data_IF_510416164096
#
_entry.id   IF_510416164096
#
_cell.length_a   1.000
_cell.length_b   1.000
_cell.length_c   1.000
_cell.angle_alpha   90.00
_cell.angle_beta   90.00
_cell.angle_gamma   90.00
#
_symmetry.space_group_name_H-M   'P 1'
#
loop_
_entity.id
_entity.type
_entity.pdbx_description
1 polymer ?
#
# COMPACT_ATOMS: atom_id res chain seq x y z
N UNK A 1 5.47 -13.54 -6.57
CA UNK A 1 4.57 -12.54 -7.37
C UNK A 1 3.65 -13.14 -8.67
N UNK A 2 2.12 -13.43 -8.07
CA UNK A 2 1.45 -13.80 -8.54
C UNK A 2 0.40 -13.06 -10.44
N UNK A 3 -0.08 -13.52 -11.08
CA UNK A 3 -0.75 -12.59 -12.26
C UNK A 3 -2.05 -12.64 -11.93
N UNK A 4 -2.36 -11.12 -11.46
CA UNK A 4 -4.07 -11.02 -11.37
C UNK A 4 -4.71 -10.95 -12.29
N UNK A 5 -5.72 -10.95 -12.05
CA UNK A 5 -7.04 -10.74 -13.45
C UNK A 5 -6.79 -9.55 -14.16
N UNK A 6 -6.30 -8.03 -13.26
CA UNK A 6 -6.78 -7.15 -13.96
C UNK A 6 -4.82 -6.74 -13.77
N UNK A 7 -4.14 -6.34 -14.37
CA UNK A 7 -2.79 -6.05 -14.51
C UNK A 7 -2.64 -4.75 -15.18
N UNK A 8 -2.35 -3.58 -14.38
CA UNK A 8 -1.70 -2.31 -15.26
C UNK A 8 -0.40 -2.26 -15.00
N UNK A 9 0.69 -2.79 -14.63
CA UNK A 9 1.63 -3.01 -15.05
C UNK A 9 2.58 -3.92 -14.92
N UNK A 10 3.58 -4.37 -15.34
CA UNK A 10 4.37 -5.70 -15.89
C UNK A 10 4.93 -6.11 -14.26
N UNK A 11 5.32 -7.14 -14.14
CA UNK A 11 5.75 -7.87 -13.10
C UNK A 11 7.35 -7.23 -12.80
N UNK A 12 8.14 -6.76 -13.86
CA UNK A 12 9.07 -6.25 -14.10
C UNK A 12 9.12 -4.82 -13.34
N UNK A 13 8.32 -4.93 -13.27
CA UNK A 13 8.06 -2.95 -12.99
C UNK A 13 7.82 -3.10 -11.83
N UNK A 14 6.76 -3.69 -11.24
CA UNK A 14 6.72 -4.14 -9.76
C UNK A 14 8.02 -4.48 -8.76
N UNK A 15 8.58 -5.48 -9.64
CA UNK A 15 9.57 -5.50 -8.82
C UNK A 15 11.20 -4.48 -8.55
N UNK A 16 10.85 -3.91 -9.58
CA UNK A 16 12.08 -2.69 -9.92
C UNK A 16 11.58 -1.71 -8.83
N UNK A 17 9.90 -1.44 -8.54
CA UNK A 17 9.92 -0.65 -7.58
C UNK A 17 9.81 -1.13 -6.06
N UNK A 18 9.50 -2.45 -5.74
CA UNK A 18 10.13 -3.03 -4.77
C UNK A 18 11.55 -3.00 -4.50
N UNK A 19 12.22 -3.55 -5.60
CA UNK A 19 13.93 -3.17 -5.33
C UNK A 19 14.53 -2.07 -4.91
N UNK A 20 14.10 -1.08 -5.66
CA UNK A 20 13.95 0.38 -4.99
C UNK A 20 13.72 1.09 -3.96
N UNK A 21 12.65 0.43 -2.98
CA UNK A 21 12.22 0.88 -2.23
C UNK A 21 13.21 -0.05 -0.98
N UNK A 22 13.21 -1.26 -1.33
CA UNK A 22 14.52 -2.17 -0.49
C UNK A 22 16.16 -1.51 -0.30
N UNK A 23 16.02 -0.62 -1.56
CA UNK A 23 17.45 -0.16 -1.12
C UNK A 23 17.94 1.09 -0.24
N UNK A 24 16.94 2.24 -0.24
CA UNK A 24 16.51 2.78 0.58
C UNK A 24 16.50 2.34 1.82
N UNK A 25 15.56 1.76 2.18
CA UNK A 25 15.57 0.61 3.80
C UNK A 25 16.84 -0.04 3.92
N UNK A 26 17.51 -1.04 2.81
CA UNK A 26 19.01 -1.30 3.18
C UNK A 26 20.09 -0.07 3.66
N UNK A 27 19.62 1.35 3.00
CA UNK A 27 20.55 2.50 3.76
C UNK A 27 20.08 3.31 5.08
N UNK A 28 19.06 3.13 5.31
CA UNK A 28 18.33 3.28 6.31
C UNK A 28 18.52 2.38 7.63
N UNK A 29 18.82 1.41 7.26
CA UNK A 29 18.72 -0.05 8.18
C UNK A 29 18.06 -0.79 8.65
N UNK A 30 16.84 -0.74 8.36
CA UNK A 30 15.49 -1.34 8.52
C UNK A 30 15.45 -2.91 7.70
N UNK A 31 15.02 -3.51 8.49
CA UNK A 31 14.59 -4.89 8.25
C UNK A 31 13.24 -5.49 7.41
N UNK A 32 12.42 -4.55 8.18
CA UNK A 32 11.06 -4.28 7.66
C UNK A 32 10.66 -2.93 7.54
N UNK A 33 9.61 -2.84 6.36
CA UNK A 33 8.40 -1.80 6.51
C UNK A 33 7.03 -2.01 6.55
N UNK A 34 6.57 -1.34 7.03
CA UNK A 34 5.02 -1.55 7.05
C UNK A 34 4.64 -0.18 6.50
N UNK A 35 3.52 -0.36 5.89
CA UNK A 35 2.94 0.55 4.72
C UNK A 35 1.58 0.38 5.00
N UNK A 36 1.11 1.88 5.47
CA UNK A 36 -0.04 1.42 5.95
C UNK A 36 -1.22 2.84 4.74
N UNK A 37 -0.61 3.48 4.06
CA UNK A 37 -0.70 4.10 3.45
C UNK A 37 -0.99 3.98 2.02
N UNK A 38 -2.56 3.85 1.37
CA UNK A 38 -2.97 2.94 0.23
C UNK A 38 -2.43 3.37 -1.01
N UNK A 39 -1.96 4.77 -1.48
CA UNK A 39 -1.30 4.32 -2.74
C UNK A 39 -0.13 4.13 -2.37
N UNK A 40 0.75 4.23 -1.68
CA UNK A 40 2.04 3.23 -1.14
C UNK A 40 1.98 1.75 -1.96
N UNK A 41 0.73 1.13 -0.65
CA UNK A 41 0.36 0.12 -1.35
C UNK A 41 0.30 -0.66 -2.29
N UNK A 42 -0.68 0.16 -3.16
CA UNK A 42 -1.23 0.40 -4.74
C UNK A 42 0.20 0.29 -5.97
N UNK A 43 1.14 1.26 -5.38
CA UNK A 43 2.40 1.73 -6.11
C UNK A 43 3.25 0.09 -5.96
N UNK A 44 3.37 -0.55 -5.36
CA UNK A 44 4.03 -1.58 -4.35
C UNK A 44 3.11 -3.15 -5.09
N UNK A 45 1.60 -3.26 -4.97
CA UNK A 45 0.96 -4.72 -4.97
C UNK A 45 -0.01 -4.38 -6.53
N UNK A 46 -0.52 -3.06 -7.07
CA UNK A 46 -1.04 -2.92 -7.40
C UNK A 46 -2.77 -3.42 -7.10
N UNK A 47 -2.86 -3.57 -5.71
CA UNK A 47 -4.16 -4.02 -4.98
C UNK A 47 -4.86 -2.46 -4.97
N UNK A 48 -6.09 -1.95 -5.60
CA UNK A 48 -6.89 -0.90 -5.34
C UNK A 48 -8.06 -1.73 -4.87
N UNK A 49 -8.86 -0.51 -3.83
CA UNK A 49 -10.17 -0.74 -3.04
C UNK A 49 -10.70 0.48 -3.43
N UNK A 50 -11.98 0.46 -3.36
CA UNK A 50 -12.85 1.79 -2.98
C UNK A 50 -13.02 1.85 -1.06
N UNK A 51 -12.68 0.99 -0.70
CA UNK A 51 -12.93 1.01 0.62
C UNK A 51 -11.41 1.39 1.15
N UNK A 52 -10.87 2.23 0.45
CA UNK A 52 -9.08 2.79 1.32
C UNK A 52 -9.47 3.54 2.81
N UNK A 53 -10.47 3.66 3.22
CA UNK A 53 -10.88 4.13 4.97
C UNK A 53 -11.10 2.85 5.92
N UNK A 54 -10.82 2.04 5.52
CA UNK A 54 -10.33 0.44 6.18
C UNK A 54 -8.89 0.27 6.41
N UNK A 55 -8.53 -0.17 7.44
CA UNK A 55 -6.89 -0.42 7.91
C UNK A 55 -7.00 -1.54 6.85
N UNK A 56 -5.70 -1.13 6.00
CA UNK A 56 -5.21 -2.06 5.04
C UNK A 56 -3.41 -2.09 5.44
N UNK A 57 -2.64 -2.81 5.54
CA UNK A 57 -1.18 -2.95 5.86
C UNK A 57 -0.89 -3.45 4.75
N UNK A 58 0.24 -3.55 4.54
CA UNK A 58 1.78 -4.44 3.86
C UNK A 58 3.30 -3.93 4.55
N UNK A 59 3.52 -5.38 4.84
CA UNK A 59 4.60 -5.91 5.26
C UNK A 59 5.59 -5.86 4.29
N UNK A 60 6.70 -4.76 4.28
CA UNK A 60 7.80 -5.02 3.21
C UNK A 60 9.15 -5.50 3.75
N UNK A 61 9.32 -6.69 3.99
CA UNK A 61 10.63 -7.48 4.31
C UNK A 61 12.40 -6.96 3.36
N UNK A 62 13.30 -6.80 4.01
CA UNK A 62 13.88 -6.34 3.46
C UNK A 62 14.93 -7.16 2.67
N UNK A 63 14.03 -8.69 2.71
CA UNK A 63 14.17 -9.80 2.12
C UNK A 63 13.14 -10.97 1.94
N UNK A 64 12.85 -11.71 1.50
CA UNK A 64 11.29 -12.55 1.21
C UNK A 64 10.71 -11.92 0.58
N UNK A 65 8.86 -12.02 0.41
CA UNK A 65 8.13 -11.28 -0.58
C UNK A 65 7.15 -10.55 0.91
N UNK A 66 6.71 -9.90 0.01
CA UNK A 66 5.77 -9.34 0.85
C UNK A 66 4.69 -9.59 1.41
N UNK A 67 3.39 -8.80 2.40
CA UNK A 67 2.34 -9.94 2.74
C UNK A 67 1.81 -8.75 2.83
N UNK A 68 0.59 -8.59 2.81
CA UNK A 68 -0.51 -8.21 2.06
C UNK A 68 -1.56 -8.39 3.32
N UNK A 69 -1.98 -6.91 4.27
CA UNK A 69 -2.75 -7.77 5.19
C UNK A 69 -4.31 -6.61 5.15
N UNK A 70 -5.01 -7.43 4.17
CA UNK A 70 -6.21 -6.67 3.86
C UNK A 70 -7.49 -7.01 4.75
N UNK A 71 -8.99 -6.45 4.98
CA UNK A 71 -10.08 -6.80 5.59
C UNK A 71 -10.39 -7.85 4.73
N UNK A 72 -11.11 -8.63 5.28
CA UNK A 72 -11.23 -10.02 5.17
C UNK A 72 -12.63 -9.96 3.86
N UNK A 73 -13.57 -8.82 3.86
CA UNK A 73 -14.51 -8.43 2.70
C UNK A 73 -13.41 -8.21 1.05
N UNK A 74 -12.23 -7.41 1.44
CA UNK A 74 -11.48 -7.40 0.24
C UNK A 74 -10.63 -8.50 -0.45
N UNK A 75 -10.97 -9.81 0.18
CA UNK A 75 -10.02 -11.27 -0.40
C UNK A 75 -10.39 -11.32 -1.84
N UNK A 76 -11.20 -11.19 -2.29
CA UNK A 76 -11.65 -11.01 -4.03
C UNK A 76 -10.79 -9.78 -5.19
N UNK A 77 -11.16 -8.51 -4.10
CA UNK A 77 -10.56 -7.62 -4.08
C UNK A 77 -8.86 -7.61 -4.73
N UNK A 78 -8.02 -8.30 -3.72
CA UNK A 78 -6.63 -8.86 -3.48
C UNK A 78 -6.45 -9.79 -4.76
N UNK A 79 -6.90 -11.15 -5.11
CA UNK A 79 -7.11 -11.75 -5.98
C UNK A 79 -7.31 -11.35 -7.59
N UNK A 80 -8.16 -10.16 -7.38
CA UNK A 80 -8.73 -9.60 -8.72
C UNK A 80 -7.17 -8.71 -9.04
N UNK A 81 -6.20 -8.08 -8.13
CA UNK A 81 -5.56 -6.97 -8.92
C UNK A 81 -4.02 -6.94 -8.06
N UNK A 82 -3.99 -7.88 -6.96
CA UNK A 82 -2.80 -7.70 -6.32
C UNK A 82 -1.81 -8.70 -6.97
N UNK A 83 -0.74 -8.03 -7.05
CA UNK A 83 0.43 -9.79 -7.42
C UNK A 83 1.15 -9.99 -6.15
N UNK A 84 0.76 -9.20 -4.70
CA UNK A 84 1.18 -10.20 -3.97
C UNK A 84 0.60 -11.54 -3.62
N UNK A 85 1.31 -12.51 -3.50
CA UNK A 85 1.07 -13.58 -3.13
C UNK A 85 0.50 -14.24 -1.98
N UNK A 86 1.14 -13.82 -0.91
CA UNK A 86 0.62 -13.87 0.42
C UNK A 86 0.17 -12.98 0.83
N UNK A 87 -1.22 -13.32 1.47
CA UNK A 87 -2.12 -12.24 2.24
C UNK A 87 -2.56 -12.96 3.54
N UNK A 88 -2.97 -12.14 4.57
CA UNK A 88 -3.13 -12.35 6.14
C UNK A 88 -4.88 -11.57 6.37
N UNK A 89 -5.61 -12.27 6.47
CA UNK A 89 -7.36 -11.53 6.75
C UNK A 89 -6.94 -11.56 8.31
N UNK A 90 -7.66 -10.47 9.20
CA UNK A 90 -7.96 -10.54 9.95
C UNK A 90 -9.71 -10.25 10.40
N UNK A 91 -9.79 -10.57 11.36
CA UNK A 91 -11.33 -10.48 11.78
C UNK A 91 -11.91 -8.96 12.16
N UNK A 92 -13.03 -8.84 12.01
CA UNK A 92 -13.46 -7.05 12.18
C UNK A 92 -13.71 -7.19 13.62
N UNK A 93 -13.15 -8.37 14.48
CA UNK A 93 -13.67 -8.14 16.16
C UNK A 93 -12.01 -8.20 16.46
N UNK A 94 -10.93 -8.12 15.57
CA UNK A 94 -9.38 -8.43 16.17
C UNK A 94 -8.71 -6.81 15.73
N UNK A 95 -7.64 -6.26 16.50
CA UNK A 95 -7.04 -5.26 15.99
C UNK A 95 -6.20 -6.06 14.85
N UNK A 96 -5.93 -5.21 13.56
CA UNK A 96 -5.24 -5.81 12.48
C UNK A 96 -3.51 -5.51 12.50
N UNK A 97 -3.32 -4.64 13.55
CA UNK A 97 -2.20 -4.52 14.14
C UNK A 97 -1.60 -5.89 15.26
N UNK A 98 -2.86 -6.38 15.54
CA UNK A 98 -2.10 -7.34 16.64
C UNK A 98 -1.66 -8.35 15.55
N UNK A 99 -2.19 -8.92 14.13
CA UNK A 99 -1.92 -9.50 13.37
C UNK A 99 -0.83 -9.42 12.63
N UNK A 100 -0.26 -7.81 12.19
CA UNK A 100 0.46 -7.44 12.00
C UNK A 100 2.03 -8.13 13.04
N UNK A 101 1.70 -8.04 14.33
CA UNK A 101 2.57 -8.15 14.90
C UNK A 101 2.67 -9.92 15.10
N UNK A 102 2.02 -10.57 14.84
CA UNK A 102 2.31 -12.05 14.88
C UNK A 102 3.39 -12.20 13.44
N UNK A 103 2.39 -11.78 12.91
CA UNK A 103 3.15 -12.20 11.17
C UNK A 103 4.81 -11.42 11.08
N UNK A 104 4.91 -10.66 11.70
CA UNK A 104 6.17 -9.96 12.22
C UNK A 104 7.26 -11.37 12.88
N UNK A 105 6.43 -11.49 13.79
CA UNK A 105 7.02 -12.52 14.88
C UNK A 105 6.98 -13.90 13.88
N UNK A 106 6.78 -14.45 13.02
CA UNK A 106 6.48 -15.71 12.46
C UNK A 106 7.94 -15.75 11.31
N UNK A 107 7.88 -14.07 10.75
CA UNK A 107 8.79 -13.80 9.97
C UNK A 107 10.63 -13.93 10.55
N UNK A 108 10.74 -13.92 12.39
CA UNK A 108 11.56 -13.52 13.00
C UNK A 108 11.99 -12.33 12.97
N UNK A 109 11.10 -11.58 12.77
CA UNK A 109 11.31 -9.77 12.71
C UNK A 109 10.79 -9.05 13.96
N UNK A 110 10.74 -9.92 15.08
CA UNK A 110 10.03 -9.20 16.41
C UNK A 110 10.94 -8.50 17.15
N UNK A 111 12.42 -8.67 16.61
CA UNK A 111 13.04 -7.60 17.60
C UNK A 111 14.10 -6.93 16.48
N UNK A 112 13.66 -6.79 15.39
CA UNK A 112 14.19 -6.08 14.30
C UNK A 112 13.97 -4.70 14.00
N UNK A 113 14.67 -3.85 13.37
CA UNK A 113 14.59 -2.51 13.07
C UNK A 113 13.01 -2.37 12.20
N UNK A 114 12.17 -1.74 13.00
CA UNK A 114 10.77 -1.67 11.55
C UNK A 114 10.52 -0.57 11.27
N UNK A 115 10.72 -0.17 10.20
CA UNK A 115 10.14 1.18 9.22
C UNK A 115 8.58 1.15 9.50
N UNK A 116 8.23 2.50 9.99
CA UNK A 116 6.46 2.19 9.88
C UNK A 116 6.05 4.10 9.18
N UNK A 117 5.13 4.05 8.77
CA UNK A 117 4.62 5.45 7.87
C UNK A 117 4.18 6.28 9.28
N UNK A 118 5.04 7.11 9.84
CA UNK A 118 4.64 7.94 10.96
C UNK A 118 3.70 9.18 10.08
N UNK A 119 3.63 9.60 8.86
CA UNK A 119 2.96 10.41 8.14
C UNK A 119 1.77 9.96 7.54
N UNK A 120 1.52 8.40 7.28
CA UNK A 120 0.01 7.94 7.40
C UNK A 120 -0.98 8.41 8.40
N UNK A 121 -1.98 8.99 7.69
CA UNK A 121 -3.27 9.28 7.85
C UNK A 121 -4.25 8.08 8.24
N UNK A 122 -3.40 6.50 7.89
CA UNK A 122 -4.44 5.31 7.53
C UNK A 122 -4.04 4.76 8.94
N UNK A 123 -2.95 5.24 9.86
CA UNK A 123 -2.17 4.77 11.29
C UNK A 123 -2.80 5.70 12.30
N UNK A 124 -3.67 5.17 12.87
CA UNK A 124 -3.95 6.31 14.17
C UNK A 124 -3.43 5.84 15.43
N UNK A 125 -2.56 7.04 16.07
CA UNK A 125 -1.86 6.88 17.29
C UNK A 125 -2.26 6.12 18.02
N UNK A 126 -3.55 5.30 18.10
CA UNK A 126 -3.83 4.00 18.97
C UNK A 126 -3.61 2.96 18.73
N UNK A 127 -3.43 2.89 17.20
CA UNK A 127 -2.70 1.72 16.49
C UNK A 127 -1.45 1.61 16.50
N UNK A 128 -0.54 2.47 16.49
CA UNK A 128 0.96 2.44 16.34
C UNK A 128 1.33 2.13 17.94
N UNK A 129 0.64 2.45 18.82
CA UNK A 129 0.71 2.10 20.61
C UNK A 129 0.59 1.07 20.57
N UNK A 130 -0.38 0.52 20.22
CA UNK A 130 -0.43 -1.00 20.01
C UNK A 130 0.19 -2.01 19.34
N UNK A 131 0.71 -1.03 17.97
CA UNK A 131 1.97 -2.42 17.82
C UNK A 131 3.26 -2.16 18.58
N UNK A 132 3.18 -0.88 18.73
CA UNK A 132 4.34 -0.81 20.16
C UNK A 132 4.09 -1.78 21.14
N UNK A 133 3.84 -1.56 21.90
CA UNK A 133 2.81 -2.74 22.17
C UNK A 133 3.28 -4.12 22.60
N UNK A 134 2.81 -4.28 21.17
CA UNK A 134 2.96 -5.82 20.78
C UNK A 134 4.33 -6.45 21.02
N UNK A 135 5.12 -5.63 19.93
CA UNK A 135 6.60 -5.51 19.95
C UNK A 135 7.30 -4.79 20.77
N UNK A 136 7.66 -5.35 22.24
CA UNK A 136 8.63 -4.70 22.89
C UNK A 136 9.98 -4.36 22.67
N UNK A 137 10.08 -5.84 21.93
CA UNK A 137 11.64 -5.29 21.65
C UNK A 137 12.09 -4.96 20.28
N UNK A 138 11.06 -4.99 19.40
CA UNK A 138 11.36 -4.05 18.16
C UNK A 138 12.44 -3.05 18.16
N UNK A 139 12.97 -2.28 17.55
CA UNK A 139 13.13 -0.87 17.04
C UNK A 139 12.51 -0.28 16.15
N UNK A 140 11.46 0.34 16.59
CA UNK A 140 10.57 1.32 15.63
C UNK A 140 10.92 2.51 15.13
N UNK A 141 10.93 2.83 14.06
CA UNK A 141 11.68 4.32 13.59
C UNK A 141 10.77 4.70 12.40
N UNK A 142 10.47 5.76 12.01
CA UNK A 142 10.06 6.72 11.18
C UNK A 142 10.36 5.80 9.23
N UNK A 143 9.14 5.41 8.97
CA UNK A 143 9.57 4.97 7.37
C UNK A 143 8.63 5.72 5.93
N UNK A 144 8.39 6.71 6.46
CA UNK A 144 7.95 7.61 5.52
C UNK A 144 8.98 8.29 4.84
N UNK A 145 8.28 8.62 3.49
CA UNK A 145 9.16 9.44 2.41
C UNK A 145 9.89 7.68 1.47
N UNK A 146 9.70 6.77 2.43
CA UNK A 146 10.77 5.40 1.60
C UNK A 146 9.78 4.94 -0.01
N UNK A 147 8.53 5.13 0.13
CA UNK A 147 8.10 4.49 -1.11
C UNK A 147 7.94 5.93 -1.97
N UNK A 148 7.60 7.48 -1.58
CA UNK A 148 7.06 8.72 -2.05
C UNK A 148 8.57 8.19 -2.88
N UNK A 149 9.80 8.26 -2.33
CA UNK A 149 10.86 9.06 -2.92
C UNK A 149 10.90 8.43 -4.38
N UNK A 150 10.04 6.90 -4.41
CA UNK A 150 10.33 6.14 -5.80
C UNK A 150 9.21 6.43 -6.76
N UNK A 151 8.07 7.04 -6.29
CA UNK A 151 6.91 7.20 -6.75
C UNK A 151 7.00 9.06 -7.24
N UNK A 152 7.73 9.89 -7.12
CA UNK A 152 7.72 11.37 -7.77
C UNK A 152 8.39 11.00 -9.38
N UNK A 153 9.31 10.57 -9.70
CA UNK A 153 9.50 10.14 -11.15
C UNK A 153 8.71 8.68 -11.82
N UNK A 154 7.76 9.25 -12.56
CA UNK A 154 6.65 8.71 -12.95
C UNK A 154 7.50 7.65 -14.56
N UNK A 155 7.10 6.38 -14.42
CA UNK A 155 7.56 5.79 -15.38
C UNK A 155 6.99 6.50 -16.69
N UNK A 156 8.07 5.73 -17.80
CA UNK A 156 6.92 5.93 -19.05
C UNK A 156 5.09 5.37 -19.43
N UNK A 157 5.08 4.22 -18.91
CA UNK A 157 3.42 3.88 -18.31
C UNK A 157 3.09 4.43 -18.04
N UNK A 158 3.53 4.90 -16.38
CA UNK A 158 2.60 5.50 -15.59
C UNK A 158 2.30 6.84 -16.37
N UNK A 159 3.35 8.04 -16.84
CA UNK A 159 2.69 8.79 -17.39
C UNK A 159 1.47 8.85 -18.35
N UNK A 160 1.78 7.23 -19.83
CA UNK A 160 0.64 7.06 -20.24
C UNK A 160 -0.60 6.63 -19.77
N UNK A 161 -0.38 6.75 -18.65
CA UNK A 161 -1.63 6.51 -17.66
C UNK A 161 -2.70 7.90 -17.58
N UNK A 162 -1.69 9.11 -16.78
CA UNK A 162 -2.07 9.78 -16.36
C UNK A 162 -2.52 10.56 -17.82
N UNK A 163 -2.38 10.17 -18.61
CA UNK A 163 -2.79 11.25 -19.77
C UNK A 163 -3.72 10.59 -20.40
N UNK A 164 -4.27 9.41 -20.19
CA UNK A 164 -5.39 8.92 -20.63
C UNK A 164 -6.16 9.44 -19.82
N UNK A 165 -6.12 8.81 -18.27
CA UNK A 165 -7.01 9.87 -17.41
C UNK A 165 -7.47 11.36 -17.26
N UNK A 166 -6.29 11.86 -17.41
CA UNK A 166 -6.46 13.27 -17.72
C UNK A 166 -7.72 13.69 -19.11
N UNK A 167 -7.34 12.87 -20.41
CA UNK A 167 -8.18 13.36 -21.48
C UNK A 167 -9.72 12.85 -20.60
N UNK A 168 -9.94 11.37 -20.22
CA UNK A 168 -11.04 11.27 -19.49
C UNK A 168 -11.78 12.09 -18.97
N UNK A 169 -10.57 12.69 -17.91
CA UNK A 169 -11.17 13.92 -16.66
C UNK A 169 -11.91 14.78 -17.55
N UNK A 170 -10.83 15.46 -18.57
CA UNK A 170 -11.44 16.85 -19.11
C UNK A 170 -12.63 16.54 -19.77
N UNK A 171 -12.67 15.38 -20.47
CA UNK A 171 -14.24 14.94 -21.38
C UNK A 171 -15.52 15.32 -20.53
N UNK A 172 -15.50 14.56 -19.29
CA UNK A 172 -16.00 14.53 -18.63
C UNK A 172 -16.97 15.58 -18.43
N UNK A 173 -15.77 16.85 -17.50
CA UNK A 173 -15.85 18.18 -17.28
C UNK A 173 -16.17 19.63 -18.33
N UNK A 174 -15.91 18.94 -19.48
CA UNK A 174 -16.66 19.49 -20.69
C UNK A 174 -17.92 19.21 -20.93
N UNK A 175 -18.25 17.86 -20.88
CA UNK A 175 -19.47 17.53 -20.93
C UNK A 175 -20.71 17.99 -20.06
N UNK A 176 -19.84 18.29 -18.74
CA UNK A 176 -20.95 19.04 -17.61
C UNK A 176 -21.45 20.70 -17.75
N UNK A 177 -20.45 20.81 -18.29
CA UNK A 177 -20.19 22.34 -19.00
C UNK A 177 -21.31 22.73 -20.22
N UNK A 178 -21.21 21.93 -20.61
CA UNK A 178 -22.27 22.02 -21.79
C UNK A 178 -23.31 21.63 -21.68
N UNK A 179 -23.61 20.92 -20.64
CA UNK A 179 -24.98 20.26 -19.87
C UNK A 179 -25.75 22.08 -19.49
N UNK A 180 -24.93 22.55 -18.74
CA UNK A 180 -25.41 23.90 -17.88
C UNK A 180 -26.10 24.68 -19.06
N UNK A 181 -27.39 24.85 -18.73
CA UNK A 181 -28.33 25.69 -19.35
C UNK A 181 -29.96 25.96 -18.27
N UNK A 182 -30.27 26.85 -18.37
CA UNK A 182 -31.36 27.73 -17.52
C UNK A 182 -32.13 26.83 -17.60
N UNK A 183 -33.00 26.60 -16.40
CA UNK A 183 -34.04 25.29 -15.86
C UNK A 183 -33.60 23.68 -16.13
N UNK A 184 -32.30 23.82 -16.25
CA UNK A 184 -31.91 22.44 -15.74
C UNK A 184 -31.87 22.26 -14.50
N UNK A 185 -31.80 20.96 -13.75
CA UNK A 185 -31.75 20.47 -12.53
C UNK A 185 -30.18 20.10 -12.12
N UNK A 186 -29.68 20.06 -11.26
CA UNK A 186 -28.89 19.32 -10.80
C UNK A 186 -28.84 17.87 -11.26
#
# INVERSE_FOLDING_TARGET
>A
MRIPAHQFFTHEEFQSRLDGVRSRMDERGLDALLLTTPENIYYLTGYQTPGYYYFIGLIVPLSGDPILIPPPHEESLVASYSVVEDYRLFADTESPLLGIASVLGELGLARSSIGVEYDSWFLKIREYMLLRSALPDARVHDGSGLVETGRLIKSEREIEYMRQAANIATAGVQSGLDAIAVGASE
#
